data_IF_944807334102
#
_entry.id   IF_944807334102
#
_cell.length_a   1.000
_cell.length_b   1.000
_cell.length_c   1.000
_cell.angle_alpha   90.00
_cell.angle_beta   90.00
_cell.angle_gamma   90.00
#
_symmetry.space_group_name_H-M   'P 1'
#
loop_
_entity.id
_entity.type
_entity.pdbx_description
1 polymer ?
#
# COMPACT_ATOMS: atom_id res chain seq x y z
N UNK A 1 -4.68 15.79 -0.52
CA UNK A 1 -4.89 16.23 0.54
C UNK A 1 -4.51 15.00 1.53
N UNK A 2 -4.65 15.21 2.90
CA UNK A 2 -3.75 14.53 3.97
C UNK A 2 -4.87 13.24 4.51
N UNK A 3 -4.67 12.29 4.85
CA UNK A 3 -5.34 11.12 5.08
C UNK A 3 -4.17 10.62 6.04
N UNK A 4 -5.49 10.00 6.87
CA UNK A 4 -5.12 8.97 8.06
C UNK A 4 -4.97 7.42 7.51
N UNK A 5 -4.21 6.55 8.18
CA UNK A 5 -4.89 4.77 7.57
C UNK A 5 -3.79 3.73 8.74
N UNK A 6 -4.14 3.03 8.52
CA UNK A 6 -3.26 2.04 9.37
C UNK A 6 -4.05 0.34 9.19
N UNK A 7 -2.87 -0.53 9.51
CA UNK A 7 -3.83 -2.05 9.66
C UNK A 7 -5.22 -2.33 10.61
N UNK A 8 -6.24 -2.87 10.54
CA UNK A 8 -7.19 -3.54 11.19
C UNK A 8 -7.47 -3.17 12.31
N UNK A 9 -6.49 -3.98 13.16
CA UNK A 9 -6.01 -3.71 14.39
C UNK A 9 -5.74 -2.40 15.49
N UNK A 10 -4.75 -1.34 14.48
CA UNK A 10 -4.48 -0.24 15.10
C UNK A 10 -2.92 -0.42 15.26
N UNK A 11 -2.69 -1.56 15.22
CA UNK A 11 -1.48 -1.36 15.55
C UNK A 11 -0.39 -0.89 14.85
N UNK A 12 -0.11 -0.62 13.88
CA UNK A 12 0.25 0.11 12.87
C UNK A 12 -0.53 1.59 11.96
N UNK A 13 -0.19 2.62 12.45
CA UNK A 13 -0.53 4.10 11.79
C UNK A 13 0.37 4.63 11.02
N UNK A 14 -0.65 5.28 10.16
CA UNK A 14 0.55 6.31 9.41
C UNK A 14 -0.77 7.43 9.24
N UNK A 15 -0.21 8.85 8.66
CA UNK A 15 -0.76 9.47 7.60
C UNK A 15 -0.03 9.32 5.92
N UNK A 16 -1.31 10.30 5.32
CA UNK A 16 -0.42 10.38 3.73
C UNK A 16 -0.95 11.28 3.02
N UNK A 17 -0.18 11.91 2.55
CA UNK A 17 -0.72 13.51 1.40
C UNK A 17 -0.48 12.57 0.40
N UNK A 18 -1.87 12.77 -0.65
CA UNK A 18 -2.11 12.12 -1.52
C UNK A 18 -3.57 12.62 -2.30
N UNK A 19 -3.53 12.32 -3.75
CA UNK A 19 -5.01 13.11 -3.86
C UNK A 19 -6.03 11.47 -4.54
N UNK A 20 -5.45 10.59 -4.07
CA UNK A 20 -5.72 9.26 -4.56
C UNK A 20 -6.06 9.12 -5.88
N UNK A 21 -5.11 9.76 -5.89
CA UNK A 21 -5.05 9.47 -7.70
C UNK A 21 -3.21 9.22 -8.27
N UNK A 22 -2.94 8.04 -9.14
CA UNK A 22 -3.88 7.22 -9.82
C UNK A 22 -4.25 5.86 -8.85
N UNK A 23 -5.79 5.21 -8.93
CA UNK A 23 -5.70 4.18 -8.38
C UNK A 23 -5.76 2.78 -9.01
N UNK A 24 -4.77 1.78 -8.77
CA UNK A 24 -4.39 0.49 -9.66
C UNK A 24 -4.98 -0.13 -8.53
N UNK A 25 -5.37 -1.57 -9.83
CA UNK A 25 -5.67 -2.70 -9.32
C UNK A 25 -4.93 -3.47 -10.01
N UNK A 26 -3.86 -4.07 -9.82
CA UNK A 26 -2.48 -5.12 -10.03
C UNK A 26 -3.67 -6.94 -10.03
N UNK A 27 -2.89 -7.28 -11.40
CA UNK A 27 -3.61 -8.76 -11.88
C UNK A 27 -2.63 -9.78 -11.34
N UNK A 28 -1.13 -9.23 -10.58
CA UNK A 28 0.14 -10.53 -10.16
C UNK A 28 -0.89 -11.17 -9.49
N UNK A 29 -0.50 -12.83 -8.92
CA UNK A 29 -0.75 -13.69 -8.35
C UNK A 29 -1.01 -12.64 -6.57
N UNK A 30 -0.12 -11.58 -6.07
CA UNK A 30 -0.25 -11.49 -4.74
C UNK A 30 -1.37 -10.81 -4.55
N UNK A 31 -1.75 -9.29 -5.32
CA UNK A 31 -1.84 -8.21 -5.01
C UNK A 31 -3.37 -8.58 -5.66
N UNK A 32 -3.71 -10.28 -6.81
CA UNK A 32 -5.18 -10.08 -6.73
C UNK A 32 -5.40 -11.23 -5.84
N UNK A 33 -4.59 -11.84 -4.97
CA UNK A 33 -5.15 -12.66 -3.80
C UNK A 33 -5.34 -11.56 -2.56
N UNK A 34 -4.80 -10.89 -2.77
CA UNK A 34 -5.32 -9.70 -1.35
C UNK A 34 -6.04 -8.58 -1.63
N UNK A 35 -6.49 -8.61 -3.13
CA UNK A 35 -7.79 -7.44 -3.56
C UNK A 35 -6.84 -5.83 -3.58
N UNK A 36 -6.11 -5.92 -3.43
CA UNK A 36 -5.48 -4.54 -3.17
C UNK A 36 -5.67 -3.57 -4.16
N UNK A 37 -6.53 -2.47 -3.92
CA UNK A 37 -6.24 -1.31 -4.54
C UNK A 37 -5.32 0.33 -4.22
N UNK A 38 -4.30 -0.10 -4.73
CA UNK A 38 -3.24 0.75 -4.67
C UNK A 38 -3.16 2.23 -5.01
N UNK A 39 -2.56 3.21 -4.18
CA UNK A 39 -1.91 4.28 -5.22
C UNK A 39 -0.72 4.63 -4.28
N UNK A 40 0.52 5.70 -5.34
CA UNK A 40 1.59 5.35 -5.04
C UNK A 40 2.09 6.89 -4.61
N UNK A 41 2.80 7.47 -3.25
CA UNK A 41 3.41 8.55 -3.22
C UNK A 41 5.12 8.26 -3.08
N UNK A 42 5.69 9.70 -2.82
CA UNK A 42 6.79 9.49 -2.29
C UNK A 42 6.86 9.44 -0.68
N UNK A 43 8.33 8.84 -0.47
CA UNK A 43 8.54 8.82 0.99
C UNK A 43 8.11 10.42 1.64
N UNK A 44 8.57 11.92 1.35
CA UNK A 44 8.58 12.60 2.35
C UNK A 44 6.87 12.91 2.15
N UNK A 45 5.85 12.27 1.56
CA UNK A 45 4.32 12.58 1.47
C UNK A 45 3.57 11.78 2.65
N UNK A 46 4.82 10.38 3.82
CA UNK A 46 4.34 9.73 4.04
C UNK A 46 5.09 10.10 5.52
N UNK A 47 4.42 9.43 6.80
CA UNK A 47 4.56 9.29 7.75
C UNK A 47 4.15 8.07 8.72
N UNK A 48 5.20 7.18 9.06
CA UNK A 48 4.67 6.08 9.71
C UNK A 48 4.76 6.55 11.60
N UNK A 49 3.39 6.87 11.94
CA UNK A 49 3.15 7.51 13.58
C UNK A 49 3.41 6.20 14.51
N UNK A 50 3.09 4.55 14.06
CA UNK A 50 3.52 3.71 15.09
C UNK A 50 3.19 2.72 14.83
N UNK A 51 4.35 1.33 14.97
CA UNK A 51 3.87 -0.32 14.64
C UNK A 51 4.99 -0.39 13.74
N UNK A 52 5.91 0.06 13.52
CA UNK A 52 7.35 -0.23 12.75
C UNK A 52 7.48 -1.76 13.33
N UNK A 53 7.63 -1.99 15.15
CA UNK A 53 7.96 -3.27 15.54
C UNK A 53 6.34 -4.20 15.27
N UNK A 54 6.02 -4.10 14.70
CA UNK A 54 4.67 -5.20 14.48
C UNK A 54 4.34 -5.69 13.08
N UNK A 55 5.38 -4.50 12.01
CA UNK A 55 5.52 -5.26 10.61
C UNK A 55 6.33 -6.48 10.55
N UNK A 56 5.91 -6.99 9.42
CA UNK A 56 6.57 -8.66 9.09
C UNK A 56 6.61 -7.83 7.67
N UNK A 57 8.23 -8.61 7.24
CA UNK A 57 7.88 -8.21 5.72
C UNK A 57 8.11 -9.51 4.64
N UNK A 58 7.27 -9.24 3.26
CA UNK A 58 7.58 -10.61 2.59
C UNK A 58 7.80 -10.16 1.58
N UNK A 59 8.74 -10.54 0.38
CA UNK A 59 9.28 -10.37 -0.64
C UNK A 59 9.36 -11.58 -1.88
N UNK A 60 8.81 -11.36 -2.90
CA UNK A 60 9.09 -12.11 -3.87
C UNK A 60 9.22 -12.00 -5.53
N UNK A 61 9.08 -12.35 -6.33
CA UNK A 61 9.52 -12.46 -7.85
C UNK A 61 11.09 -11.40 -7.65
N UNK A 62 11.26 -10.04 -8.43
CA UNK A 62 12.71 -9.18 -8.49
C UNK A 62 12.64 -8.48 -7.28
N UNK A 63 11.61 -8.61 -6.00
CA UNK A 63 12.20 -8.23 -4.66
C UNK A 63 12.13 -6.93 -4.62
N UNK A 64 11.77 -6.37 -5.54
CA UNK A 64 11.70 -4.63 -5.54
C UNK A 64 10.44 -4.28 -4.48
N UNK A 65 9.96 -5.10 -4.31
CA UNK A 65 8.53 -4.59 -3.06
C UNK A 65 8.81 -5.11 -1.76
N UNK A 66 8.97 -4.51 -1.09
CA UNK A 66 8.89 -4.93 0.65
C UNK A 66 7.13 -4.67 0.94
N UNK A 67 6.63 -5.91 1.05
CA UNK A 67 5.05 -6.13 1.42
C UNK A 67 5.33 -6.18 2.71
N UNK A 68 4.75 -5.08 3.53
CA UNK A 68 4.79 -4.82 4.67
C UNK A 68 3.50 -4.70 5.42
N UNK A 69 2.91 -6.23 6.13
CA UNK A 69 1.90 -6.70 6.79
C UNK A 69 2.25 -6.73 8.30
N UNK A 70 0.69 -6.28 9.39
CA UNK A 70 0.79 -6.56 10.94
C UNK A 70 1.10 -7.87 11.03
N UNK A 71 1.76 -8.14 11.91
CA UNK A 71 2.01 -9.56 12.19
C UNK A 71 0.95 -10.17 13.03
N UNK A 72 0.07 -9.03 13.69
CA UNK A 72 -0.61 -9.34 14.76
C UNK A 72 -2.37 -9.34 13.72
N UNK A 73 -2.56 -8.88 12.92
CA UNK A 73 -3.78 -8.80 11.84
C UNK A 73 -3.85 -9.26 10.39
N UNK A 74 -2.56 -9.27 10.01
CA UNK A 74 -2.53 -9.89 8.54
C UNK A 74 -2.12 -8.90 7.62
N UNK A 75 -2.79 -7.81 7.94
CA UNK A 75 -3.13 -6.58 6.97
C UNK A 75 -2.00 -5.95 6.43
N UNK A 76 -1.86 -5.77 5.31
CA UNK A 76 -1.05 -5.20 4.18
C UNK A 76 -1.13 -3.70 4.26
N UNK A 77 -1.36 -2.65 4.78
CA UNK A 77 -1.61 -1.05 4.78
C UNK A 77 -0.51 -0.15 4.11
N UNK A 78 0.41 -0.92 3.81
CA UNK A 78 1.57 0.20 2.94
C UNK A 78 2.70 -0.87 2.48
N UNK A 79 3.15 -0.58 1.67
CA UNK A 79 4.36 -1.63 1.18
C UNK A 79 5.46 -0.08 0.50
N UNK A 80 6.86 -0.82 0.55
CA UNK A 80 7.75 0.19 -0.06
C UNK A 80 8.67 -0.11 -0.87
N UNK A 81 9.02 0.40 -2.38
CA UNK A 81 9.47 -0.14 -3.09
C UNK A 81 10.10 0.72 -3.57
N UNK A 82 10.37 0.68 -4.97
CA UNK A 82 11.23 1.42 -6.62
C UNK A 82 10.17 1.25 -7.75
N UNK A 83 10.46 2.65 -7.96
CA UNK A 83 9.55 3.11 -9.37
C UNK A 83 10.89 2.44 -10.35
N UNK A 84 10.61 2.13 -11.73
CA UNK A 84 11.78 1.69 -12.96
C UNK A 84 12.56 2.44 -13.14
N UNK A 85 12.48 4.24 -12.55
CA UNK A 85 13.58 4.82 -12.89
C UNK A 85 14.35 4.55 -11.51
N UNK A 86 14.28 4.00 -10.61
CA UNK A 86 14.99 3.72 -8.91
C UNK A 86 14.01 4.62 -7.94
N UNK A 87 13.30 5.27 -8.23
CA UNK A 87 12.94 6.24 -7.26
C UNK A 87 12.09 5.59 -6.16
N UNK A 88 12.64 6.09 -5.26
CA UNK A 88 11.49 5.23 -3.91
C UNK A 88 10.05 5.64 -3.82
N UNK A 89 9.21 4.48 -3.66
CA UNK A 89 7.95 4.94 -3.66
C UNK A 89 7.36 4.51 -2.65
N UNK A 90 6.08 4.62 -1.68
CA UNK A 90 4.95 4.26 -0.70
C UNK A 90 4.08 3.73 -1.59
N UNK A 91 3.53 2.39 -1.34
CA UNK A 91 2.08 2.20 -2.25
C UNK A 91 1.22 1.89 -0.84
N UNK A 92 0.31 2.52 -1.09
CA UNK A 92 -0.80 2.75 0.19
C UNK A 92 -2.14 1.80 -0.74
N UNK A 93 -2.51 1.03 0.29
CA UNK A 93 -3.71 0.00 0.13
C UNK A 93 -4.70 1.02 0.61
N UNK A 94 -5.39 1.56 -0.30
CA UNK A 94 -6.35 3.03 -0.30
C UNK A 94 -7.57 2.68 0.45
N UNK A 95 -7.63 0.92 0.73
CA UNK A 95 -8.62 -0.20 1.43
C UNK A 95 -8.24 0.23 3.27
N UNK A 96 -7.44 0.56 3.15
CA UNK A 96 -6.83 0.74 4.99
C UNK A 96 -6.72 1.74 5.47
N UNK A 97 -7.24 3.32 4.02
CA UNK A 97 -7.19 4.75 5.00
C UNK A 97 -8.49 4.73 5.13
N UNK A 98 -8.56 5.72 6.61
CA UNK A 98 -10.16 5.99 7.46
C UNK A 98 -10.81 6.71 6.85
N UNK A 99 -12.22 6.39 6.51
CA UNK A 99 -13.18 6.80 6.34
C UNK A 99 -13.40 6.81 4.80
N UNK A 100 -12.64 5.52 3.66
CA UNK A 100 -12.91 5.73 2.64
C UNK A 100 -14.09 4.28 2.03
N UNK A 101 -14.87 5.07 1.49
CA UNK A 101 -15.85 4.26 0.71
C UNK A 101 -15.24 3.66 -0.46
N UNK A 102 -15.37 2.39 -0.11
CA UNK A 102 -14.55 1.10 -0.88
C UNK A 102 -14.83 1.11 -2.37
N UNK A 103 -16.59 1.12 -2.28
CA UNK A 103 -17.61 1.44 -3.60
C UNK A 103 -17.62 2.05 -4.59
N UNK A 104 -17.19 3.23 -4.22
CA UNK A 104 -16.89 4.67 -4.69
C UNK A 104 -15.59 4.56 -5.74
N UNK A 105 -14.68 3.31 -5.36
CA UNK A 105 -13.07 3.72 -5.74
C UNK A 105 -13.31 2.98 -7.66
N UNK A 106 -12.61 4.30 -8.41
CA UNK A 106 -12.09 3.09 -9.66
C UNK A 106 -10.97 3.47 -10.12
N UNK A 107 -10.42 2.17 -10.11
CA UNK A 107 -8.87 2.10 -10.04
C UNK A 107 -9.14 1.34 -11.51
N UNK A 108 -7.95 2.02 -12.03
CA UNK A 108 -7.28 1.21 -13.43
C UNK A 108 -6.52 0.18 -13.39
N UNK A 109 -7.36 -0.85 -14.28
CA UNK A 109 -6.74 -2.14 -14.13
C UNK A 109 -4.49 -2.23 -14.66
N UNK A 110 -3.94 -2.53 -14.08
CA UNK A 110 -2.60 -3.01 -14.40
C UNK A 110 -1.87 -4.31 -14.56
N UNK A 111 -1.12 -4.42 -15.72
CA UNK A 111 -0.79 -5.99 -15.95
C UNK A 111 0.54 -6.03 -15.38
N UNK A 112 0.33 -6.49 -13.94
CA UNK A 112 1.32 -6.84 -13.10
C UNK A 112 1.77 -8.15 -13.57
N UNK A 113 1.53 -9.12 -14.28
CA UNK A 113 1.62 -10.60 -14.40
C UNK A 113 3.36 -10.60 -15.10
N UNK A 114 3.12 -9.56 -16.27
CA UNK A 114 3.66 -9.39 -17.42
C UNK A 114 5.31 -8.61 -16.77
N UNK A 115 5.30 -8.32 -15.41
CA UNK A 115 6.71 -7.30 -15.37
C UNK A 115 7.66 -8.33 -14.52
#
# INVERSE_FOLDING_TARGET
>A
MKHEGGCHCGKVRYSVETELEPLIRCNCSHCQAKGFVLTFVDPSAFTLHQGEDALSEYRFASENIQHLFCSNCGVESFARGKAPDGTSKIAINVHCLDGIDRFSLTPMDYPGRDK
#
